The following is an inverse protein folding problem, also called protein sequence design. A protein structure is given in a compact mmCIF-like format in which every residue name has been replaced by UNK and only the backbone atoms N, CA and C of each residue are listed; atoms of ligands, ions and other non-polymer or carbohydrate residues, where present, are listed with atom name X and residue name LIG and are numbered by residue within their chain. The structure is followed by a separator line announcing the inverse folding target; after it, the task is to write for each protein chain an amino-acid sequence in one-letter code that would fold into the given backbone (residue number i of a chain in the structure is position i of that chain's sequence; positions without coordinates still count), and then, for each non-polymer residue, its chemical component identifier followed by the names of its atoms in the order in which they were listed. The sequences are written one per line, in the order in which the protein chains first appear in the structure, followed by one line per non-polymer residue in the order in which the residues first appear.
data_IF_636578121516
#
_entry.id   IF_636578121516
#
_cell.length_a   1.000
_cell.length_b   1.000
_cell.length_c   1.000
_cell.angle_alpha   90.00
_cell.angle_beta   90.00
_cell.angle_gamma   90.00
#
_symmetry.space_group_name_H-M   'P 1'
#
loop_
_entity.id
_entity.type
_entity.pdbx_description
1 polymer ?
#
# COMPACT_ATOMS: atom_id res chain seq x y z
N UNK A 1 24.05 3.05 -22.51
CA UNK A 1 23.99 3.96 -21.59
C UNK A 1 22.96 5.59 -22.21
N UNK A 2 21.98 5.70 -22.12
CA UNK A 2 21.70 6.98 -23.68
C UNK A 2 22.36 7.78 -22.81
N UNK A 3 23.06 8.68 -23.87
CA UNK A 3 23.88 10.00 -23.02
C UNK A 3 22.52 11.02 -23.25
N UNK A 4 21.49 11.26 -22.93
CA UNK A 4 20.24 12.27 -23.40
C UNK A 4 20.26 12.76 -21.67
N UNK A 5 18.99 13.93 -22.08
CA UNK A 5 18.20 13.90 -20.82
C UNK A 5 17.00 13.26 -20.39
N UNK A 6 16.96 13.09 -19.41
CA UNK A 6 15.75 11.51 -19.53
C UNK A 6 14.31 12.29 -19.65
N UNK A 7 14.30 13.71 -19.59
CA UNK A 7 13.20 14.41 -19.77
C UNK A 7 12.80 14.73 -21.17
N UNK A 8 13.93 14.58 -22.12
CA UNK A 8 13.50 14.62 -23.59
C UNK A 8 12.95 13.85 -24.46
N UNK A 9 12.29 14.20 -25.08
CA UNK A 9 11.16 12.96 -25.79
C UNK A 9 11.62 11.94 -26.71
N UNK A 10 12.91 13.06 -27.32
CA UNK A 10 13.85 12.14 -28.18
C UNK A 10 14.35 10.55 -27.14
N UNK A 11 14.60 10.90 -26.01
CA UNK A 11 15.48 10.21 -25.25
C UNK A 11 14.33 9.07 -24.57
N UNK A 12 12.97 9.32 -24.27
CA UNK A 12 12.26 8.26 -23.96
C UNK A 12 11.70 7.73 -25.58
N UNK A 13 11.54 8.29 -26.16
CA UNK A 13 10.68 7.55 -27.44
C UNK A 13 12.27 6.36 -27.84
N UNK A 14 13.17 6.74 -28.07
CA UNK A 14 14.17 6.08 -28.33
C UNK A 14 14.35 4.60 -27.10
N UNK A 15 14.21 4.72 -25.95
CA UNK A 15 14.25 4.30 -24.67
C UNK A 15 13.04 2.80 -24.69
N UNK A 16 12.06 3.61 -25.64
CA UNK A 16 10.36 2.43 -25.48
C UNK A 16 10.80 1.66 -26.86
N UNK A 17 11.45 2.83 -28.14
CA UNK A 17 12.04 1.52 -29.02
C UNK A 17 12.77 0.41 -28.99
N UNK A 18 14.33 0.91 -27.81
CA UNK A 18 15.17 0.16 -27.57
C UNK A 18 14.20 -1.33 -26.81
N UNK A 19 13.59 -1.12 -25.76
CA UNK A 19 12.51 -1.84 -24.86
C UNK A 19 11.50 -2.72 -25.87
N UNK A 20 11.01 -2.08 -26.78
CA UNK A 20 9.81 -3.15 -27.70
C UNK A 20 10.74 -3.71 -28.92
N UNK A 21 12.37 -3.75 -28.95
CA UNK A 21 13.17 -4.39 -29.40
C UNK A 21 13.91 -5.46 -28.98
N UNK A 22 14.49 -5.31 -27.50
CA UNK A 22 14.32 -6.02 -26.38
C UNK A 22 13.58 -7.34 -26.23
N UNK A 23 12.19 -6.70 -25.79
CA UNK A 23 11.27 -8.16 -25.27
C UNK A 23 10.71 -8.60 -26.79
N UNK A 24 10.77 -8.02 -28.11
CA UNK A 24 10.38 -9.46 -29.18
C UNK A 24 11.37 -10.01 -29.11
N UNK A 25 12.84 -9.91 -29.23
CA UNK A 25 13.96 -10.94 -29.05
C UNK A 25 13.84 -12.02 -27.93
N UNK A 26 12.82 -11.67 -27.09
CA UNK A 26 12.78 -13.04 -25.43
C UNK A 26 10.78 -13.13 -25.76
N UNK A 27 10.30 -13.14 -26.51
CA UNK A 27 9.12 -13.09 -26.78
C UNK A 27 7.88 -12.68 -25.59
N UNK A 28 8.32 -11.83 -25.14
CA UNK A 28 8.31 -10.75 -23.93
C UNK A 28 7.05 -9.34 -24.03
N UNK A 29 6.47 -9.10 -23.63
CA UNK A 29 5.75 -7.29 -23.34
C UNK A 29 6.24 -7.01 -22.51
N UNK A 30 6.53 -5.94 -23.15
CA UNK A 30 7.67 -4.61 -22.27
C UNK A 30 6.20 -3.60 -21.08
N UNK A 31 6.67 -3.92 -20.31
CA UNK A 31 6.42 -3.57 -18.77
C UNK A 31 7.30 -2.56 -18.48
N UNK A 32 6.33 -1.65 -18.75
CA UNK A 32 7.41 0.05 -18.15
C UNK A 32 6.93 0.74 -16.74
N UNK A 33 7.20 0.89 -15.62
CA UNK A 33 6.74 2.33 -15.07
C UNK A 33 8.01 3.37 -15.04
N UNK A 34 7.15 4.48 -15.27
CA UNK A 34 7.66 6.02 -15.16
C UNK A 34 7.44 6.83 -13.79
N UNK A 35 7.48 7.80 -13.19
CA UNK A 35 7.41 8.98 -12.55
C UNK A 35 6.40 9.51 -13.25
N UNK A 36 5.42 10.46 -12.53
CA UNK A 36 4.63 11.13 -13.33
C UNK A 36 5.29 11.81 -14.05
N UNK A 37 5.57 12.60 -14.18
CA UNK A 37 6.16 13.36 -15.63
C UNK A 37 6.74 13.13 -16.72
N UNK A 38 7.15 11.94 -16.43
CA UNK A 38 7.53 11.19 -17.42
C UNK A 38 6.84 9.93 -17.94
N UNK A 39 5.93 9.49 -17.47
CA UNK A 39 4.76 8.81 -17.84
C UNK A 39 3.54 9.53 -18.68
N UNK A 40 3.90 10.92 -18.54
CA UNK A 40 2.69 11.49 -18.84
C UNK A 40 3.61 11.32 -20.15
N UNK A 41 4.50 12.42 -20.58
CA UNK A 41 5.25 12.02 -21.65
C UNK A 41 5.58 10.55 -22.78
N UNK A 42 5.40 9.72 -22.63
CA UNK A 42 5.72 8.35 -22.65
C UNK A 42 4.29 8.01 -23.27
N UNK A 43 3.32 8.10 -22.53
CA UNK A 43 2.03 8.52 -22.81
C UNK A 43 1.89 9.22 -24.06
N UNK A 44 1.91 10.14 -24.10
CA UNK A 44 1.59 10.95 -25.28
C UNK A 44 2.48 10.35 -26.48
N UNK A 45 3.59 10.08 -25.93
CA UNK A 45 4.57 9.12 -27.37
C UNK A 45 3.48 8.20 -27.68
N UNK A 46 3.43 7.61 -26.90
CA UNK A 46 2.31 6.25 -27.43
C UNK A 46 0.86 6.26 -28.13
N UNK A 47 0.36 7.00 -27.83
CA UNK A 47 -0.80 7.06 -27.80
C UNK A 47 -0.83 8.37 -29.88
N UNK A 48 0.30 9.00 -30.34
CA UNK A 48 0.73 9.27 -31.11
C UNK A 48 1.14 8.33 -32.31
N UNK A 49 1.22 7.46 -31.61
CA UNK A 49 1.66 6.42 -32.76
C UNK A 49 0.49 5.57 -33.62
N UNK A 50 0.58 4.96 -34.77
CA UNK A 50 -0.54 4.41 -35.68
C UNK A 50 -0.24 3.16 -34.84
N UNK A 51 -2.21 2.61 -34.96
CA UNK A 51 -2.25 1.45 -34.58
C UNK A 51 -1.66 -0.10 -34.93
N UNK A 52 -1.24 -0.46 -34.31
CA UNK A 52 -0.40 -1.44 -34.86
C UNK A 52 1.23 -1.09 -34.28
N UNK A 53 1.51 -0.28 -34.41
CA UNK A 53 3.04 0.09 -34.13
C UNK A 53 3.39 -1.01 -32.83
N UNK A 54 5.16 -0.98 -33.01
CA UNK A 54 5.61 -1.56 -31.98
C UNK A 54 5.33 -0.91 -30.60
N UNK A 55 5.63 0.33 -30.31
CA UNK A 55 5.00 1.10 -28.93
C UNK A 55 3.38 0.42 -28.57
N UNK A 56 2.52 0.74 -29.68
CA UNK A 56 1.06 0.23 -29.19
C UNK A 56 1.06 -1.45 -28.15
N UNK A 57 2.24 -1.83 -28.26
CA UNK A 57 1.74 -3.05 -27.26
C UNK A 57 2.74 -3.06 -25.47
N UNK A 58 3.14 -1.64 -25.50
CA UNK A 58 3.67 -1.26 -23.99
C UNK A 58 2.76 -1.43 -23.39
N UNK A 59 2.99 -2.21 -21.87
CA UNK A 59 2.06 -2.05 -21.11
C UNK A 59 2.73 -0.08 -20.05
N UNK A 60 2.08 0.60 -19.99
CA UNK A 60 2.76 1.74 -19.66
C UNK A 60 2.74 2.06 -18.23
N UNK A 61 3.01 1.89 -16.59
CA UNK A 61 2.33 1.83 -15.65
C UNK A 61 2.65 3.14 -14.52
N UNK A 62 1.76 4.07 -14.07
CA UNK A 62 2.56 5.08 -13.03
C UNK A 62 3.60 4.59 -11.88
N UNK A 63 4.29 5.23 -11.67
CA UNK A 63 5.36 4.98 -10.63
C UNK A 63 4.66 5.89 -9.56
N UNK A 64 4.34 4.69 -8.19
CA UNK A 64 3.20 5.80 -7.78
C UNK A 64 4.71 6.15 -6.06
N UNK A 65 5.61 4.89 -5.85
CA UNK A 65 6.57 5.19 -5.00
C UNK A 65 7.19 6.61 -4.66
N UNK A 66 7.24 7.66 -5.82
CA UNK A 66 7.75 9.19 -5.22
C UNK A 66 6.69 10.14 -5.18
N UNK A 67 5.47 9.73 -5.28
CA UNK A 67 3.95 10.24 -5.22
C UNK A 67 3.66 9.69 -3.56
N UNK A 68 4.11 8.37 -3.05
CA UNK A 68 4.01 8.06 -1.93
C UNK A 68 4.32 8.77 -0.68
N UNK A 69 6.01 8.66 -1.26
CA UNK A 69 6.92 10.09 -0.51
C UNK A 69 6.76 10.95 -0.30
N UNK A 70 5.97 11.97 -1.09
CA UNK A 70 6.02 13.42 -0.96
C UNK A 70 4.51 12.84 -0.26
N UNK A 71 3.52 12.38 -0.25
CA UNK A 71 2.39 12.21 0.17
C UNK A 71 2.61 11.99 1.77
N UNK A 72 2.97 11.47 2.17
CA UNK A 72 3.55 10.79 4.07
C UNK A 72 4.99 11.79 4.08
N UNK A 73 5.63 12.54 3.14
CA UNK A 73 6.38 13.47 3.83
C UNK A 73 5.33 14.48 4.05
N UNK A 74 4.28 14.82 3.43
CA UNK A 74 3.36 16.28 3.74
C UNK A 74 2.26 16.52 4.41
N UNK A 75 1.98 14.95 4.79
CA UNK A 75 1.11 14.60 6.15
C UNK A 75 2.88 15.38 7.44
N UNK A 76 3.55 14.62 7.32
CA UNK A 76 4.37 14.89 8.70
C UNK A 76 4.98 16.24 8.59
N UNK A 77 4.78 17.30 7.47
CA UNK A 77 5.04 18.21 7.22
C UNK A 77 3.81 19.24 7.87
N UNK A 78 2.36 19.19 7.62
CA UNK A 78 1.09 19.66 7.70
C UNK A 78 0.92 19.45 9.45
N UNK A 79 1.37 17.98 9.68
CA UNK A 79 1.04 17.91 10.98
C UNK A 79 2.10 18.20 12.37
N UNK A 80 3.54 18.95 11.45
CA UNK A 80 4.53 19.35 12.53
C UNK A 80 4.12 19.86 13.54
N UNK A 81 4.43 19.52 15.21
CA UNK A 81 3.73 19.99 16.50
C UNK A 81 2.76 19.82 16.53
N UNK A 82 1.59 19.06 16.08
CA UNK A 82 0.71 18.35 16.73
C UNK A 82 0.73 17.05 17.81
N UNK A 83 1.55 16.63 17.72
CA UNK A 83 1.60 15.57 18.62
C UNK A 83 1.86 14.33 17.96
N UNK A 84 1.65 13.98 16.67
CA UNK A 84 1.52 12.87 15.74
C UNK A 84 3.21 12.22 15.99
N UNK A 85 3.84 12.42 15.81
CA UNK A 85 5.56 12.22 15.77
C UNK A 85 5.47 11.61 17.37
N UNK A 86 5.05 12.13 18.15
CA UNK A 86 5.05 11.83 19.40
C UNK A 86 4.67 10.35 19.79
N UNK A 87 3.48 10.85 19.03
CA UNK A 87 2.40 9.42 19.37
C UNK A 87 3.13 8.07 18.50
N UNK A 88 3.43 7.81 17.37
CA UNK A 88 4.51 7.38 16.90
C UNK A 88 5.69 6.69 17.16
N UNK A 89 6.18 7.94 18.18
CA UNK A 89 7.54 7.29 18.78
C UNK A 89 7.19 6.27 20.18
N UNK A 90 5.69 6.19 20.84
CA UNK A 90 5.01 5.00 21.31
C UNK A 90 5.58 3.59 21.34
N UNK A 91 5.45 3.73 19.54
CA UNK A 91 5.67 2.08 19.16
C UNK A 91 6.79 2.06 18.19
N UNK A 92 7.64 3.24 17.72
CA UNK A 92 8.53 3.09 16.97
C UNK A 92 10.31 4.19 17.38
N UNK A 93 10.98 3.41 17.38
CA UNK A 93 12.25 4.28 17.52
C UNK A 93 11.99 5.43 17.25
N UNK A 94 12.65 6.34 17.42
CA UNK A 94 12.89 7.99 17.39
C UNK A 94 13.55 8.26 15.88
N UNK A 95 14.50 7.57 15.98
CA UNK A 95 14.97 8.05 14.76
C UNK A 95 14.49 7.56 13.38
N UNK A 96 13.44 5.93 13.41
CA UNK A 96 12.45 5.86 12.31
C UNK A 96 11.52 6.94 12.16
N UNK A 97 11.17 7.05 13.02
CA UNK A 97 10.21 8.26 13.28
C UNK A 97 10.42 9.38 12.02
N UNK A 98 11.57 9.86 12.47
CA UNK A 98 12.04 10.78 11.84
C UNK A 98 11.84 10.43 10.18
N UNK A 99 12.37 9.64 10.19
CA UNK A 99 12.30 9.32 8.66
C UNK A 99 10.81 8.96 7.79
N UNK A 100 10.07 8.50 8.71
CA UNK A 100 8.63 8.37 8.32
C UNK A 100 7.68 9.50 8.24
N UNK A 101 7.95 10.75 9.19
CA UNK A 101 7.77 11.75 8.98
C UNK A 101 8.17 12.93 7.51
N UNK A 102 9.10 12.54 6.98
CA UNK A 102 9.50 13.10 5.88
C UNK A 102 9.11 12.03 4.43
N UNK A 103 8.87 11.06 4.68
CA UNK A 103 8.25 9.95 3.57
C UNK A 103 8.63 9.32 3.26
N UNK A 104 10.70 8.80 3.65
CA UNK A 104 11.31 8.39 3.63
C UNK A 104 11.52 7.01 3.59
N UNK A 105 10.59 6.37 5.10
CA UNK A 105 10.32 5.55 5.69
C UNK A 105 8.42 4.53 5.27
N UNK A 106 8.96 4.68 3.91
CA UNK A 106 7.30 4.27 3.05
C UNK A 106 6.89 3.46 4.12
N UNK A 107 6.96 1.99 4.25
CA UNK A 107 6.47 1.14 4.63
C UNK A 107 6.32 1.31 6.16
N UNK A 108 7.07 2.31 6.89
CA UNK A 108 6.95 2.05 8.49
C UNK A 108 5.40 3.42 8.97
N UNK A 109 6.00 4.36 7.81
CA UNK A 109 4.89 5.54 7.80
C UNK A 109 3.31 5.32 7.51
N UNK A 110 3.25 4.59 6.77
CA UNK A 110 1.95 3.71 5.85
C UNK A 110 1.47 2.88 7.07
N UNK A 111 1.83 2.07 7.89
CA UNK A 111 1.72 1.11 9.05
C UNK A 111 1.18 1.81 10.35
N UNK A 112 2.03 3.12 10.50
CA UNK A 112 2.27 4.00 11.94
C UNK A 112 0.57 4.77 11.35
N UNK A 113 0.32 5.16 10.30
CA UNK A 113 -0.78 6.01 9.86
C UNK A 113 -2.33 5.30 10.08
N UNK A 114 -1.88 3.40 9.69
CA UNK A 114 -3.05 2.75 9.47
C UNK A 114 -3.48 2.42 11.46
N UNK A 115 -2.39 2.19 11.93
CA UNK A 115 -2.54 2.01 13.26
C UNK A 115 -2.96 3.61 14.19
N UNK A 116 -2.53 4.49 13.95
CA UNK A 116 -3.21 5.78 14.45
C UNK A 116 -4.96 6.34 14.03
N UNK A 117 -4.83 5.90 13.02
CA UNK A 117 -6.18 6.16 12.37
C UNK A 117 -7.32 5.11 13.02
N UNK A 118 -7.23 3.54 13.12
CA UNK A 118 -7.56 2.81 13.82
C UNK A 118 -7.78 2.79 14.96
N UNK A 119 -7.06 3.69 16.21
CA UNK A 119 -7.01 4.20 17.42
C UNK A 119 -7.71 5.49 17.72
N UNK A 120 -7.42 6.53 16.70
CA UNK A 120 -8.01 7.43 16.91
C UNK A 120 -9.64 7.31 16.52
N UNK A 121 -9.93 6.43 15.01
CA UNK A 121 -11.28 6.44 15.35
C UNK A 121 -11.77 5.51 16.19
N UNK A 122 -11.33 4.43 16.97
CA UNK A 122 -11.77 3.99 18.29
C UNK A 122 -12.09 4.33 19.24
N UNK A 123 -11.61 5.59 19.47
CA UNK A 123 -11.88 6.43 21.08
C UNK A 123 -12.68 7.32 20.26
N UNK A 124 -13.02 7.86 18.80
CA UNK A 124 -13.91 9.10 18.78
C UNK A 124 -15.33 8.16 19.03
N UNK A 125 -14.93 6.61 18.41
CA UNK A 125 -16.35 6.22 18.28
C UNK A 125 -16.41 5.87 19.66
N UNK A 126 -16.16 5.25 20.38
CA UNK A 126 -16.37 5.02 21.96
C UNK A 126 -16.78 6.45 22.50
N UNK A 127 -16.36 7.28 22.73
CA UNK A 127 -16.83 8.82 23.38
C UNK A 127 -18.14 9.03 22.71
N UNK A 128 -18.16 9.02 21.33
CA UNK A 128 -19.48 9.26 20.94
C UNK A 128 -20.57 8.33 20.92
N UNK A 129 -20.63 7.00 21.38
CA UNK A 129 -21.30 6.01 21.62
C UNK A 129 -21.79 6.20 22.90
N UNK A 130 -20.63 6.52 23.83
CA UNK A 130 -20.36 6.37 25.29
C UNK A 130 -20.48 4.51 25.68
N UNK A 131 -20.38 3.97 24.78
CA UNK A 131 -19.72 2.76 24.99
C UNK A 131 -18.31 2.48 25.56
N UNK A 132 -17.80 2.17 26.62
CA UNK A 132 -16.45 2.25 27.28
C UNK A 132 -15.74 1.06 25.96
N UNK A 133 -14.54 1.53 25.48
CA UNK A 133 -13.87 0.83 24.57
C UNK A 133 -13.00 -0.44 25.68
N UNK A 134 -13.97 -1.44 24.92
CA UNK A 134 -14.04 -3.24 25.92
C UNK A 134 -12.60 -3.01 25.12
N UNK A 135 -11.91 -3.19 26.60
CA UNK A 135 -10.44 -3.87 26.41
C UNK A 135 -10.08 -5.30 25.59
N UNK A 136 -11.06 -5.63 25.12
CA UNK A 136 -10.68 -6.46 23.92
C UNK A 136 -10.11 -6.43 22.63
N UNK A 137 -9.15 -5.21 23.11
CA UNK A 137 -7.40 -5.51 22.98
C UNK A 137 -7.05 -6.91 24.05
N UNK A 138 -8.14 -7.88 23.59
CA UNK A 138 -7.36 -9.60 24.36
C UNK A 138 -6.39 -9.71 22.75
N UNK A 139 -5.29 -9.16 23.36
CA UNK A 139 -3.86 -9.50 22.91
C UNK A 139 -4.24 -10.83 21.62
N UNK A 140 -3.93 -10.66 20.41
CA UNK A 140 -3.22 -11.24 19.70
C UNK A 140 -4.10 -11.64 18.13
N UNK A 141 -5.72 -11.68 18.15
CA UNK A 141 -6.68 -11.93 17.05
C UNK A 141 -7.07 -11.05 15.71
N UNK A 142 -6.47 -9.57 16.07
CA UNK A 142 -7.02 -8.51 14.79
C UNK A 142 -5.69 -8.29 14.45
N UNK A 143 -4.72 -8.15 14.76
CA UNK A 143 -3.27 -7.61 14.33
C UNK A 143 -2.74 -8.70 13.67
N UNK A 144 -2.77 -10.20 13.83
CA UNK A 144 -2.39 -11.27 12.79
C UNK A 144 -3.08 -10.97 11.44
N UNK A 145 -4.59 -11.08 11.62
CA UNK A 145 -5.08 -10.91 10.07
C UNK A 145 -4.42 -9.72 9.14
N UNK A 146 -4.36 -8.02 10.21
CA UNK A 146 -4.40 -7.20 9.64
C UNK A 146 -2.82 -6.85 9.09
N UNK A 147 -2.09 -7.37 9.65
CA UNK A 147 -0.35 -7.49 9.48
C UNK A 147 -0.15 -8.56 8.40
N UNK A 148 -0.69 -9.72 8.59
CA UNK A 148 -0.91 -10.51 7.47
C UNK A 148 -1.50 -10.40 6.19
N UNK A 149 -2.61 -9.70 6.00
CA UNK A 149 -3.28 -9.52 4.85
C UNK A 149 -2.38 -8.22 4.28
N UNK A 150 -1.64 -7.36 5.29
CA UNK A 150 -1.43 -5.92 4.39
C UNK A 150 -0.31 -6.31 4.44
N UNK A 151 0.42 -7.21 4.74
CA UNK A 151 1.63 -7.91 4.12
C UNK A 151 1.90 -8.72 3.07
N UNK A 152 0.13 -9.63 2.85
CA UNK A 152 0.12 -10.35 1.36
C UNK A 152 -0.45 -8.89 0.28
N UNK A 153 -1.02 -8.22 0.92
CA UNK A 153 -1.62 -7.28 -0.05
C UNK A 153 -0.96 -5.77 -0.76
N UNK A 154 -0.09 -5.76 0.16
CA UNK A 154 1.25 -4.87 0.24
C UNK A 154 2.90 -5.22 0.01
N UNK A 155 2.63 -6.49 0.09
CA UNK A 155 4.10 -7.37 -0.37
C UNK A 155 3.66 -8.22 -1.41
N UNK A 156 3.01 -8.73 -2.03
CA UNK A 156 3.27 -9.32 -3.06
C UNK A 156 3.62 -8.45 -4.59
N UNK A 157 3.18 -7.16 -4.38
CA UNK A 157 3.88 -5.89 -5.19
C UNK A 157 5.22 -5.94 -4.90
N UNK A 158 5.67 -4.98 -3.56
CA UNK A 158 6.79 -4.67 -2.74
C UNK A 158 7.83 -5.64 -2.78
N UNK A 159 7.33 -7.03 -2.35
CA UNK A 159 8.68 -7.51 -1.87
C UNK A 159 9.37 -8.22 -2.89
N UNK A 160 8.64 -8.43 -4.25
CA UNK A 160 9.59 -8.82 -5.63
C UNK A 160 10.74 -7.50 -6.21
N UNK A 161 10.25 -7.01 -5.79
CA UNK A 161 11.31 -5.74 -6.36
C UNK A 161 12.45 -4.93 -5.24
N UNK A 162 12.16 -5.64 -3.91
CA UNK A 162 13.36 -5.14 -3.12
C UNK A 162 14.05 -6.53 -3.13
N UNK A 163 13.75 -7.60 -3.64
CA UNK A 163 14.27 -9.28 -3.71
C UNK A 163 15.59 -8.79 -4.83
N UNK A 164 14.85 -8.25 -5.87
CA UNK A 164 16.29 -8.03 -7.24
C UNK A 164 17.56 -6.88 -6.74
N UNK A 165 17.36 -6.03 -5.88
CA UNK A 165 18.76 -4.85 -4.94
C UNK A 165 19.38 -5.86 -4.57
N UNK A 166 18.97 -6.98 -3.78
CA UNK A 166 19.95 -7.58 -2.41
C UNK A 166 20.35 -9.20 -2.82
N UNK A 167 21.44 -8.96 -3.19
CA UNK A 167 22.63 -10.37 -3.27
C UNK A 167 22.23 -11.54 -1.88
N UNK A 168 21.74 -12.57 -2.68
CA UNK A 168 21.39 -13.59 -1.55
C UNK A 168 22.42 -13.91 -0.41
N UNK A 169 21.91 -13.72 0.51
CA UNK A 169 21.85 -14.92 1.63
C UNK A 169 20.46 -15.42 1.88
N UNK A 170 21.36 -16.51 2.23
CA UNK A 170 19.34 -17.51 2.47
C UNK A 170 18.93 -17.46 4.18
N UNK A 171 17.93 -17.44 4.41
CA UNK A 171 17.09 -17.39 5.52
C UNK A 171 16.09 -18.72 5.10
N UNK A 172 16.43 -19.95 6.14
CA UNK A 172 15.72 -20.96 5.69
C UNK A 172 14.49 -21.02 5.89
N UNK A 173 13.98 -21.96 4.75
CA UNK A 173 12.87 -22.90 4.59
C UNK A 173 11.50 -23.42 5.88
N UNK A 174 11.22 -22.64 6.78
CA UNK A 174 9.68 -23.28 7.57
C UNK A 174 8.83 -23.38 6.53
N UNK A 175 8.14 -24.81 6.21
CA UNK A 175 6.94 -24.89 5.38
C UNK A 175 6.03 -24.17 6.75
N UNK A 176 5.13 -23.80 5.69
CA UNK A 176 4.01 -23.25 6.82
C UNK A 176 3.11 -24.19 6.20
N UNK A 177 2.32 -24.37 7.46
CA UNK A 177 1.00 -25.57 7.55
C UNK A 177 0.11 -24.96 7.06
N UNK A 178 -0.72 -26.15 6.10
CA UNK A 178 -1.91 -25.60 5.64
C UNK A 178 -2.78 -25.51 6.72
N UNK A 179 -2.87 -24.32 7.24
CA UNK A 179 -4.92 -23.93 7.79
C UNK A 179 -5.50 -24.22 7.08
N UNK A 180 -6.51 -25.57 7.66
CA UNK A 180 -7.62 -25.62 7.57
C UNK A 180 -8.50 -24.67 7.91
N UNK A 181 -8.95 -23.39 6.81
CA UNK A 181 -9.85 -22.91 7.39
C UNK A 181 -11.31 -23.69 8.17
N UNK A 182 -11.15 -23.36 9.46
CA UNK A 182 -12.90 -23.53 10.10
C UNK A 182 -13.59 -22.01 10.20
N UNK A 183 -14.55 -22.35 9.10
CA UNK A 183 -15.70 -21.59 9.07
C UNK A 183 -16.11 -20.97 10.27
N UNK A 184 -15.77 -19.90 10.79
CA UNK A 184 -16.00 -19.78 12.21
C UNK A 184 -17.61 -18.75 11.89
N UNK A 185 -18.73 -19.65 12.52
CA UNK A 185 -20.31 -19.30 11.83
C UNK A 185 -20.27 -17.82 12.58
N UNK A 186 -19.80 -17.14 13.66
CA UNK A 186 -19.98 -16.33 14.58
C UNK A 186 -19.59 -15.24 13.74
N UNK A 187 -18.49 -15.41 13.17
CA UNK A 187 -17.62 -13.79 12.45
C UNK A 187 -18.23 -13.59 11.80
N UNK A 188 -19.43 -14.57 10.91
CA UNK A 188 -20.25 -14.31 9.44
C UNK A 188 -21.53 -13.39 10.08
N UNK A 189 -22.24 -14.16 11.23
CA UNK A 189 -23.72 -13.30 11.86
C UNK A 189 -23.31 -11.96 12.11
N UNK A 190 -22.02 -11.50 12.76
CA UNK A 190 -21.77 -10.25 13.23
C UNK A 190 -21.19 -9.15 12.22
N UNK A 191 -20.47 -9.48 10.81
CA UNK A 191 -20.69 -9.15 9.66
C UNK A 191 -21.84 -8.67 8.59
N UNK A 192 -22.81 -9.40 8.96
CA UNK A 192 -23.97 -9.41 8.47
C UNK A 192 -24.92 -8.19 9.07
N UNK A 193 -24.80 -8.24 10.38
CA UNK A 193 -25.24 -7.47 11.47
C UNK A 193 -24.63 -6.00 11.17
N UNK A 194 -23.54 -5.71 11.10
CA UNK A 194 -22.88 -4.82 10.93
C UNK A 194 -23.41 -4.12 9.71
N UNK A 195 -23.35 -4.50 8.62
CA UNK A 195 -23.83 -4.27 7.44
C UNK A 195 -25.41 -3.92 7.14
N UNK A 196 -26.13 -4.64 7.78
CA UNK A 196 -27.54 -4.90 8.45
C UNK A 196 -27.74 -2.87 9.03
N UNK A 197 -26.91 -2.74 9.83
CA UNK A 197 -26.54 -1.48 10.63
C UNK A 197 -26.40 0.09 9.87
N UNK A 198 -24.85 -0.84 8.65
CA UNK A 198 -24.59 0.64 8.30
C UNK A 198 -25.71 0.55 6.93
N UNK A 199 -26.79 -0.11 6.81
CA UNK A 199 -28.55 0.07 5.89
C UNK A 199 -29.25 0.61 6.76
N UNK A 200 -28.80 0.89 7.61
CA UNK A 200 -30.13 1.35 8.41
C UNK A 200 -31.06 0.10 8.74
N UNK A 201 -30.99 -0.84 8.48
CA UNK A 201 -32.19 -1.91 8.69
C UNK A 201 -32.25 -2.63 10.50
N UNK A 202 -31.73 -1.99 10.96
CA UNK A 202 -31.69 -2.82 12.82
C UNK A 202 -31.32 -1.70 13.48
N UNK A 203 -31.90 -1.32 14.52
CA UNK A 203 -31.56 -0.63 15.50
C UNK A 203 -30.34 -0.81 16.38
N UNK A 204 -29.53 -0.09 16.57
CA UNK A 204 -28.67 -0.26 17.69
C UNK A 204 -28.95 -0.91 18.69
N UNK A 205 -29.74 -0.30 19.12
CA UNK A 205 -30.51 -1.58 20.76
C UNK A 205 -30.83 -3.10 20.12
N UNK A 206 -31.18 -3.09 19.31
CA UNK A 206 -31.18 -4.47 18.60
C UNK A 206 -29.81 -5.39 18.43
N UNK A 207 -28.69 -4.54 18.59
CA UNK A 207 -27.39 -5.04 17.98
C UNK A 207 -26.72 -5.38 19.58
N UNK A 208 -27.18 -4.72 20.60
CA UNK A 208 -26.74 -4.80 21.57
C UNK A 208 -27.25 -5.51 22.61
N UNK A 209 -28.15 -6.23 22.19
CA UNK A 209 -29.06 -7.77 23.10
C UNK A 209 -28.64 -8.85 22.83
N UNK A 210 -27.76 -8.85 21.53
CA UNK A 210 -27.05 -10.16 20.94
C UNK A 210 -25.80 -10.47 21.15
N UNK A 211 -25.01 -9.59 21.84
CA UNK A 211 -23.56 -9.64 22.28
C UNK A 211 -23.73 -9.76 23.60
#
# INVERSE_FOLDING_TARGET
MIDMSPSDATCIYSTLKFLCEHAHRHNAIPIITFDQPLWWKALLIIEAEPEGSDLSNIVLRLGGFHTEMSFLGSIGHLMAGTGLQEVMELVYAVNAVVHMMTGKAIARAVRAHLLIDGVLNGLILSDALGVALLCSLERQKMWLPLCSLERQKMWLPLCSLERQKSVVHRCHQRKIPQLELERNSDLDEVAVLYAQLMEGSVSAERLAMLM
#
